data_IF_070738304865
#
_entry.id   IF_070738304865
#
_cell.length_a   1.000
_cell.length_b   1.000
_cell.length_c   1.000
_cell.angle_alpha   90.00
_cell.angle_beta   90.00
_cell.angle_gamma   90.00
#
_symmetry.space_group_name_H-M   'P 1'
#
loop_
_entity.id
_entity.type
_entity.pdbx_description
1 polymer ?
#
# COMPACT_ATOMS: atom_id res chain seq x y z
N UNK A 1 -17.77 41.46 12.63
CA UNK A 1 -17.18 41.17 11.18
C UNK A 1 -15.94 40.60 11.93
N UNK A 2 -16.92 39.11 12.39
CA UNK A 2 -15.83 38.25 12.70
C UNK A 2 -14.75 37.47 11.35
N UNK A 3 -13.31 37.86 12.12
CA UNK A 3 -12.59 37.24 10.73
C UNK A 3 -12.12 35.29 10.72
N UNK A 4 -12.69 35.36 9.26
CA UNK A 4 -12.56 33.38 9.46
C UNK A 4 -10.56 33.01 9.13
N UNK A 5 -10.64 32.22 10.02
CA UNK A 5 -8.98 32.09 9.90
C UNK A 5 -8.55 31.35 8.80
N UNK A 6 -7.74 32.00 7.56
CA UNK A 6 -7.22 31.61 6.81
C UNK A 6 -5.99 30.30 7.03
N UNK A 7 -6.73 29.21 6.92
CA UNK A 7 -5.81 27.69 6.69
C UNK A 7 -4.75 27.86 5.73
N UNK A 8 -3.45 27.72 5.26
CA UNK A 8 -2.63 28.15 4.36
C UNK A 8 -3.04 26.83 3.97
N UNK A 9 -3.26 26.32 2.55
CA UNK A 9 -3.27 25.33 1.73
C UNK A 9 -1.94 24.55 1.68
N UNK A 10 -1.28 23.91 2.54
CA UNK A 10 0.33 23.14 2.37
C UNK A 10 -0.07 22.40 0.98
N UNK A 11 0.93 21.96 0.36
CA UNK A 11 0.79 21.74 -0.96
C UNK A 11 1.31 20.40 -0.72
N UNK A 12 0.63 19.44 -1.65
CA UNK A 12 0.73 17.82 -1.53
C UNK A 12 1.94 17.44 -1.60
N UNK A 13 2.02 16.59 -0.35
CA UNK A 13 3.79 15.72 -0.45
C UNK A 13 4.01 15.35 -1.64
N UNK A 14 3.56 15.24 -2.39
CA UNK A 14 3.68 14.49 -3.68
C UNK A 14 4.09 15.58 -4.82
N UNK A 15 3.85 17.15 -4.78
CA UNK A 15 3.63 17.91 -5.75
C UNK A 15 5.32 18.15 -6.43
N UNK A 16 6.08 17.90 -5.65
CA UNK A 16 7.48 18.46 -6.44
C UNK A 16 8.19 17.02 -7.29
N UNK A 17 7.17 15.92 -8.14
CA UNK A 17 7.74 14.95 -8.51
C UNK A 17 7.15 14.61 -9.61
N UNK A 18 6.04 15.86 -9.72
CA UNK A 18 5.11 15.81 -11.43
C UNK A 18 5.78 17.00 -11.66
N UNK A 19 6.78 17.14 -12.04
CA UNK A 19 7.11 18.73 -13.41
C UNK A 19 6.63 18.08 -14.71
N UNK A 20 6.13 18.53 -15.58
CA UNK A 20 5.50 18.31 -16.93
C UNK A 20 6.77 18.22 -17.60
N UNK A 21 7.91 16.76 -17.44
CA UNK A 21 8.41 16.18 -18.91
C UNK A 21 8.08 16.34 -19.89
N UNK A 22 8.10 17.11 -20.80
CA UNK A 22 8.05 16.99 -21.84
C UNK A 22 7.88 15.78 -22.51
N UNK A 23 7.13 14.86 -22.84
CA UNK A 23 6.65 13.48 -23.16
C UNK A 23 7.71 13.94 -24.84
N UNK A 24 8.80 13.36 -24.82
CA UNK A 24 9.49 12.86 -25.74
C UNK A 24 9.03 11.32 -26.12
N UNK A 25 8.54 11.31 -27.42
CA UNK A 25 7.54 10.34 -28.05
C UNK A 25 8.94 9.04 -27.74
N UNK A 26 9.09 8.02 -27.26
CA UNK A 26 9.76 6.74 -27.54
C UNK A 26 9.99 6.34 -29.31
N UNK A 27 10.73 6.06 -29.75
CA UNK A 27 10.25 5.56 -31.05
C UNK A 27 10.15 4.04 -30.85
N UNK A 28 10.45 3.12 -29.44
CA UNK A 28 9.97 2.33 -29.15
C UNK A 28 9.55 1.81 -28.13
N UNK A 29 8.82 0.91 -27.65
CA UNK A 29 8.34 0.29 -26.49
C UNK A 29 9.01 -0.06 -25.87
N UNK A 30 8.93 0.45 -24.62
CA UNK A 30 9.91 0.87 -23.20
C UNK A 30 9.58 -0.87 -22.81
N UNK A 31 10.81 -1.97 -22.50
CA UNK A 31 10.66 -3.50 -21.97
C UNK A 31 10.47 -3.27 -20.74
N UNK A 32 9.93 -3.66 -19.37
CA UNK A 32 9.96 -3.67 -18.35
C UNK A 32 9.54 -4.88 -17.51
N UNK A 33 10.93 -5.76 -16.87
CA UNK A 33 11.04 -7.05 -16.33
C UNK A 33 10.85 -6.35 -14.75
N UNK A 34 9.16 -6.83 -14.10
CA UNK A 34 9.55 -7.25 -12.81
C UNK A 34 9.69 -8.26 -12.18
N UNK A 35 10.12 -7.96 -10.88
CA UNK A 35 10.47 -9.36 -9.98
C UNK A 35 9.36 -9.54 -9.03
N UNK A 36 8.98 -9.77 -8.38
CA UNK A 36 7.64 -10.07 -7.53
C UNK A 36 7.01 -11.55 -6.70
N UNK A 37 6.40 -11.11 -5.64
CA UNK A 37 5.07 -12.06 -5.86
C UNK A 37 4.03 -11.67 -6.72
N UNK A 38 2.89 -13.04 -7.69
CA UNK A 38 2.13 -12.34 -8.17
C UNK A 38 1.11 -13.68 -8.32
N UNK A 39 -0.01 -13.56 -9.27
CA UNK A 39 -1.44 -14.15 -9.10
C UNK A 39 -0.89 -15.74 -9.54
N UNK A 40 -1.02 -16.71 -8.81
CA UNK A 40 -2.03 -17.17 -7.75
C UNK A 40 -1.70 -16.58 -6.53
N UNK A 41 -0.55 -15.96 -5.97
CA UNK A 41 -0.59 -15.63 -4.87
C UNK A 41 -1.29 -14.81 -3.83
N UNK A 42 -2.06 -14.75 -2.92
CA UNK A 42 -2.67 -14.17 -2.58
C UNK A 42 -2.73 -12.98 -1.39
N UNK A 43 -1.56 -12.21 -1.92
CA UNK A 43 -1.15 -11.18 -0.99
C UNK A 43 -0.86 -9.80 -1.36
N UNK A 44 -1.09 -8.37 -0.55
CA UNK A 44 -1.13 -7.22 -1.11
C UNK A 44 0.28 -7.06 -2.10
N UNK A 45 1.25 -7.64 -2.13
CA UNK A 45 2.22 -7.34 -2.96
C UNK A 45 2.03 -8.00 -4.50
N UNK A 46 1.43 -9.18 -4.33
CA UNK A 46 0.81 -9.97 -5.76
C UNK A 46 -0.06 -9.04 -6.75
N UNK A 47 -1.16 -8.26 -5.53
CA UNK A 47 -1.76 -7.11 -6.00
C UNK A 47 -1.43 -5.88 -6.30
N UNK A 48 -0.53 -5.41 -6.01
CA UNK A 48 0.08 -4.41 -6.13
C UNK A 48 0.88 -4.54 -7.75
N UNK A 49 1.76 -5.90 -7.70
CA UNK A 49 2.37 -6.01 -8.62
C UNK A 49 1.73 -6.13 -10.26
N UNK A 50 0.55 -6.80 -9.96
CA UNK A 50 -0.42 -6.82 -11.22
C UNK A 50 -0.91 -5.32 -11.72
N UNK A 51 -1.54 -4.58 -10.82
CA UNK A 51 -2.30 -3.22 -11.07
C UNK A 51 -0.72 -2.53 -11.11
N UNK A 52 0.23 -1.97 -11.21
CA UNK A 52 1.26 -1.85 -11.60
C UNK A 52 1.96 -2.35 -12.80
N UNK A 53 1.78 -3.82 -13.04
CA UNK A 53 2.03 -4.32 -14.37
C UNK A 53 1.20 -3.56 -15.58
N UNK A 54 -0.22 -3.33 -15.56
CA UNK A 54 -1.31 -3.21 -15.62
C UNK A 54 -1.36 -1.41 -16.74
N UNK A 55 -0.99 -0.90 -15.78
CA UNK A 55 -0.62 0.40 -15.66
C UNK A 55 0.59 0.87 -16.55
N UNK A 56 1.75 -0.09 -15.95
CA UNK A 56 2.42 0.53 -17.46
C UNK A 56 2.13 -0.20 -18.71
N UNK A 57 1.32 -1.11 -19.00
CA UNK A 57 0.77 -1.49 -20.42
C UNK A 57 0.24 -0.56 -20.70
N UNK A 58 -0.71 -0.31 -20.03
CA UNK A 58 -1.91 0.63 -20.37
C UNK A 58 -0.81 2.23 -20.94
N UNK A 59 -0.09 2.52 -20.15
CA UNK A 59 0.94 3.51 -20.70
C UNK A 59 2.07 3.39 -21.55
N UNK A 60 1.87 2.35 -22.29
CA UNK A 60 2.73 1.84 -23.60
C UNK A 60 4.01 1.03 -23.16
N UNK A 61 4.52 0.57 -22.11
CA UNK A 61 5.18 -0.13 -21.64
C UNK A 61 5.04 -2.18 -22.17
N UNK A 62 5.67 -2.68 -22.46
CA UNK A 62 6.08 -4.05 -22.53
C UNK A 62 6.26 -4.50 -21.13
N UNK A 63 5.42 -5.82 -20.18
CA UNK A 63 5.79 -5.98 -19.05
C UNK A 63 5.62 -7.18 -18.71
N UNK A 64 6.95 -7.90 -18.57
CA UNK A 64 6.92 -9.35 -18.23
C UNK A 64 7.67 -9.36 -16.17
N UNK A 65 6.87 -10.45 -16.24
CA UNK A 65 7.15 -10.85 -14.59
C UNK A 65 7.43 -12.39 -14.65
N UNK A 66 8.84 -12.13 -13.69
CA UNK A 66 9.79 -13.11 -12.87
C UNK A 66 9.04 -13.30 -11.26
N UNK A 67 8.11 -14.18 -11.47
CA UNK A 67 7.49 -14.83 -10.02
C UNK A 67 8.05 -15.28 -8.79
N UNK A 68 8.50 -14.92 -7.81
CA UNK A 68 8.83 -15.50 -6.43
C UNK A 68 8.15 -16.60 -6.33
N UNK A 69 7.77 -17.82 -6.46
CA UNK A 69 7.12 -18.51 -6.00
C UNK A 69 7.46 -19.54 -4.72
N UNK A 70 6.38 -19.22 -4.13
CA UNK A 70 6.44 -19.60 -2.62
C UNK A 70 5.11 -20.94 -2.11
N UNK A 71 4.67 -21.17 -3.18
CA UNK A 71 3.54 -21.41 -2.71
C UNK A 71 3.16 -23.22 -3.40
N UNK A 72 3.95 -23.06 -4.28
CA UNK A 72 4.08 -24.54 -5.13
C UNK A 72 3.13 -24.36 -6.55
N UNK A 73 2.23 -23.49 -6.05
CA UNK A 73 1.26 -23.10 -7.21
C UNK A 73 1.88 -22.40 -8.77
N UNK A 74 1.78 -22.62 -9.87
CA UNK A 74 2.05 -22.25 -11.23
C UNK A 74 0.65 -21.33 -11.80
N UNK A 75 1.48 -20.13 -12.08
CA UNK A 75 0.34 -18.89 -12.47
C UNK A 75 0.24 -19.38 -13.96
N UNK A 76 -1.12 -19.09 -14.32
CA UNK A 76 -1.85 -19.08 -15.86
C UNK A 76 -1.53 -17.73 -16.35
N UNK A 77 -1.18 -16.69 -15.92
CA UNK A 77 -0.95 -15.90 -16.51
C UNK A 77 0.61 -15.51 -17.46
N UNK A 78 -0.36 -15.08 -18.94
CA UNK A 78 0.99 -15.47 -20.41
C UNK A 78 2.27 -14.26 -19.85
N UNK A 79 2.20 -13.33 -19.08
CA UNK A 79 2.95 -12.10 -18.20
C UNK A 79 4.00 -12.53 -17.21
N UNK A 80 3.63 -14.27 -16.75
CA UNK A 80 4.91 -14.91 -16.11
C UNK A 80 5.73 -15.60 -17.24
N UNK A 81 6.97 -15.06 -17.24
CA UNK A 81 8.06 -15.90 -17.86
C UNK A 81 8.79 -16.71 -17.21
N UNK A 82 9.41 -16.88 -15.61
CA UNK A 82 9.59 -17.33 -15.42
C UNK A 82 9.35 -17.36 -13.34
N UNK A 83 9.88 -18.38 -12.91
CA UNK A 83 9.55 -18.22 -11.50
C UNK A 83 11.13 -18.50 -10.75
N UNK A 84 10.98 -17.52 -9.64
CA UNK A 84 12.09 -17.18 -8.53
C UNK A 84 11.65 -18.51 -7.48
N UNK A 85 12.73 -19.42 -7.06
CA UNK A 85 11.83 -20.66 -6.45
C UNK A 85 13.10 -20.15 -5.27
N UNK A 86 12.96 -20.37 -4.17
CA UNK A 86 13.55 -19.75 -2.56
C UNK A 86 14.65 -20.89 -2.67
N UNK A 87 15.96 -20.32 -2.36
CA UNK A 87 16.98 -21.37 -2.01
C UNK A 87 17.58 -22.39 -3.21
N UNK A 88 17.29 -21.86 -4.26
CA UNK A 88 17.61 -22.43 -5.67
C UNK A 88 18.89 -21.40 -6.35
N UNK A 89 19.93 -21.54 -6.06
CA UNK A 89 20.50 -20.91 -6.75
C UNK A 89 20.62 -20.59 -8.09
N UNK A 90 20.40 -21.74 -9.00
CA UNK A 90 20.23 -22.23 -10.47
C UNK A 90 18.75 -21.23 -11.05
N UNK A 91 17.82 -21.04 -10.11
CA UNK A 91 16.67 -20.36 -9.84
C UNK A 91 17.36 -18.63 -9.99
N UNK A 92 18.13 -18.67 -9.23
CA UNK A 92 18.26 -16.83 -8.93
C UNK A 92 19.08 -16.32 -10.15
N UNK A 93 20.29 -16.92 -10.61
CA UNK A 93 20.68 -17.22 -11.95
C UNK A 93 19.96 -16.91 -13.63
N UNK A 94 18.82 -18.28 -13.48
CA UNK A 94 18.11 -17.70 -14.21
C UNK A 94 17.05 -16.57 -14.41
N UNK A 95 16.37 -16.42 -13.35
CA UNK A 95 15.52 -15.08 -12.76
C UNK A 95 16.58 -13.63 -13.62
N UNK A 96 17.59 -13.61 -13.01
CA UNK A 96 18.89 -12.67 -13.42
C UNK A 96 18.22 -12.56 -15.08
N UNK A 97 18.43 -13.48 -15.53
CA UNK A 97 18.95 -13.85 -16.97
C UNK A 97 17.12 -13.26 -18.04
N UNK A 98 16.60 -13.66 -17.39
CA UNK A 98 15.10 -13.36 -17.76
C UNK A 98 14.81 -11.79 -17.54
N UNK A 99 15.24 -11.20 -16.40
CA UNK A 99 15.34 -9.83 -16.25
C UNK A 99 16.20 -9.38 -17.07
N UNK A 100 17.00 -9.23 -17.36
CA UNK A 100 18.11 -8.73 -18.32
C UNK A 100 17.86 -9.01 -19.83
N UNK A 101 16.39 -9.58 -20.33
CA UNK A 101 16.20 -9.38 -21.14
C UNK A 101 15.40 -8.54 -21.67
N UNK A 102 14.95 -7.60 -20.56
CA UNK A 102 13.89 -6.18 -21.04
C UNK A 102 15.03 -4.87 -20.96
N UNK A 103 14.54 -3.87 -20.56
CA UNK A 103 15.13 -2.44 -20.85
C UNK A 103 15.65 -2.20 -19.56
N UNK A 104 14.93 -2.52 -18.43
CA UNK A 104 14.82 -2.28 -16.98
C UNK A 104 14.01 -3.37 -16.33
N UNK A 105 14.77 -3.33 -14.68
CA UNK A 105 14.39 -4.16 -14.05
C UNK A 105 13.26 -3.27 -12.78
N UNK A 106 12.57 -3.97 -12.82
CA UNK A 106 11.62 -3.29 -11.26
C UNK A 106 11.32 -4.78 -10.02
N UNK A 107 12.46 -4.47 -9.15
CA UNK A 107 12.08 -5.66 -7.65
C UNK A 107 11.47 -5.09 -6.78
N UNK A 108 10.45 -5.67 -6.45
CA UNK A 108 10.02 -5.36 -5.36
C UNK A 108 10.14 -6.03 -4.16
N UNK A 109 10.32 -5.11 -3.17
CA UNK A 109 11.64 -5.51 -1.83
C UNK A 109 10.56 -6.19 -0.77
N UNK A 110 10.10 -6.90 -0.51
CA UNK A 110 9.84 -7.01 0.85
C UNK A 110 10.42 -8.18 1.43
N UNK A 111 11.24 -7.94 3.09
CA UNK A 111 11.97 -9.18 3.40
C UNK A 111 11.48 -10.17 3.66
N UNK A 112 9.92 -10.66 3.66
CA UNK A 112 9.02 -12.11 4.02
C UNK A 112 9.10 -12.75 2.57
N UNK A 113 9.32 -12.40 1.60
CA UNK A 113 9.02 -13.05 -0.12
C UNK A 113 9.96 -14.00 -0.59
N UNK A 114 11.24 -13.04 -0.29
CA UNK A 114 12.58 -14.15 -0.70
C UNK A 114 12.63 -15.18 0.13
N UNK A 115 13.80 -15.76 -0.57
CA UNK A 115 14.35 -17.18 0.17
C UNK A 115 15.51 -16.36 1.03
N UNK A 116 16.49 -17.34 1.83
CA UNK A 116 17.48 -16.84 2.35
C UNK A 116 16.96 -16.03 3.90
N UNK A 117 18.00 -15.57 4.36
CA UNK A 117 17.52 -14.93 5.82
C UNK A 117 17.39 -13.51 5.17
N UNK A 118 16.16 -13.48 5.95
CA UNK A 118 15.25 -11.90 5.55
C UNK A 118 15.30 -11.73 4.38
N UNK A 119 15.10 -12.25 3.39
CA UNK A 119 15.01 -12.26 2.39
C UNK A 119 16.24 -12.02 1.03
N UNK A 120 17.42 -12.19 1.49
CA UNK A 120 18.19 -11.94 1.44
C UNK A 120 19.03 -12.87 -0.27
N UNK A 121 18.52 -14.01 -0.87
CA UNK A 121 18.60 -14.37 -2.30
C UNK A 121 18.22 -13.27 -3.37
N UNK A 122 17.43 -11.80 -3.07
CA UNK A 122 17.16 -10.47 -3.69
C UNK A 122 18.23 -9.97 -4.16
N UNK A 123 19.09 -10.35 -3.35
CA UNK A 123 20.93 -9.36 -3.28
C UNK A 123 21.33 -10.01 -4.55
N UNK A 124 21.86 -11.60 -4.74
CA UNK A 124 22.01 -12.17 -5.62
C UNK A 124 21.27 -11.87 -6.81
N UNK A 125 20.32 -12.27 -6.94
CA UNK A 125 19.27 -11.65 -8.47
C UNK A 125 19.71 -10.29 -8.53
N UNK A 126 19.70 -9.18 -7.79
CA UNK A 126 20.48 -7.68 -8.08
C UNK A 126 21.59 -7.85 -8.93
N UNK A 127 22.65 -8.67 -8.10
CA UNK A 127 24.84 -9.13 -8.42
C UNK A 127 23.97 -9.03 -9.90
N UNK A 128 23.88 -10.35 -10.37
CA UNK A 128 23.63 -10.72 -11.62
C UNK A 128 22.91 -9.54 -13.12
N UNK A 129 22.37 -8.35 -12.19
CA UNK A 129 21.76 -7.75 -13.67
C UNK A 129 22.51 -6.56 -14.09
N UNK A 130 22.43 -6.83 -15.60
CA UNK A 130 23.38 -5.98 -16.47
C UNK A 130 22.45 -4.62 -17.08
N UNK A 131 20.78 -4.75 -16.91
CA UNK A 131 20.43 -3.63 -17.05
C UNK A 131 20.02 -2.57 -16.06
N UNK A 132 19.71 -1.68 -16.18
CA UNK A 132 18.91 -0.98 -14.81
C UNK A 132 18.02 -1.51 -14.27
N UNK A 133 18.15 -0.99 -12.85
CA UNK A 133 17.60 -1.68 -11.76
C UNK A 133 16.93 -0.94 -10.91
N UNK A 134 15.35 -0.74 -10.91
CA UNK A 134 14.46 0.18 -9.43
C UNK A 134 14.13 -0.85 -8.77
N UNK A 135 14.32 -0.93 -7.39
CA UNK A 135 14.40 -1.08 -6.33
C UNK A 135 12.81 -0.95 -5.62
N UNK A 136 11.63 -1.35 -5.47
CA UNK A 136 10.66 -0.60 -4.84
C UNK A 136 10.76 -1.27 -2.99
N UNK A 137 11.07 -0.62 -1.87
CA UNK A 137 10.89 -0.79 -0.81
C UNK A 137 9.83 -0.49 -0.37
N UNK A 138 8.83 -1.65 0.33
CA UNK A 138 7.48 -1.87 0.49
C UNK A 138 7.63 -1.41 2.10
N UNK A 139 8.88 -2.07 2.69
CA UNK A 139 9.02 -1.88 4.18
C UNK A 139 10.28 -1.09 4.22
N UNK A 140 10.07 -0.39 5.25
CA UNK A 140 11.30 0.02 5.91
C UNK A 140 11.76 0.31 7.27
N UNK A 141 12.11 -0.72 7.98
CA UNK A 141 12.12 -1.37 9.49
C UNK A 141 12.64 0.24 10.20
N UNK A 142 11.44 0.57 11.12
CA UNK A 142 12.58 1.42 12.33
C UNK A 142 13.73 1.02 13.38
N UNK A 143 13.58 0.03 13.37
CA UNK A 143 14.42 -1.01 14.39
C UNK A 143 14.73 -2.60 13.28
N UNK A 144 15.64 -2.33 12.04
CA UNK A 144 15.92 -3.46 11.84
C UNK A 144 16.97 -4.53 12.74
N UNK A 145 17.04 -5.96 12.29
CA UNK A 145 17.88 -6.45 12.70
C UNK A 145 19.43 -6.20 12.05
N UNK A 146 20.37 -6.43 12.66
CA UNK A 146 21.42 -6.05 12.01
C UNK A 146 21.76 -6.38 10.30
N UNK A 147 21.13 -7.67 10.16
CA UNK A 147 21.20 -8.66 9.25
C UNK A 147 20.11 -8.20 8.31
N UNK A 148 18.62 -7.15 8.60
CA UNK A 148 17.82 -6.63 7.99
C UNK A 148 18.18 -5.42 7.35
N UNK A 149 19.23 -5.11 8.37
CA UNK A 149 19.73 -3.33 7.64
C UNK A 149 20.89 -3.70 6.57
N UNK A 150 21.81 -4.81 6.42
CA UNK A 150 22.72 -4.96 5.88
C UNK A 150 22.21 -5.60 4.37
N UNK A 151 21.28 -6.09 4.86
CA UNK A 151 20.30 -6.46 3.13
C UNK A 151 19.61 -5.58 2.42
N UNK A 152 19.13 -4.28 3.25
CA UNK A 152 18.73 -3.41 2.49
C UNK A 152 19.56 -2.18 2.15
N UNK A 153 20.60 -2.39 2.91
CA UNK A 153 21.54 -1.19 2.50
C UNK A 153 22.43 -2.02 1.07
N UNK A 154 22.82 -3.05 1.07
CA UNK A 154 23.14 -3.71 0.26
C UNK A 154 22.69 -4.04 -1.13
N UNK A 155 20.76 -4.51 -1.08
CA UNK A 155 20.42 -3.78 -2.45
C UNK A 155 19.88 -2.34 -2.87
N UNK A 156 20.27 -1.59 -1.64
CA UNK A 156 20.38 0.05 -2.45
C UNK A 156 21.33 0.18 -2.69
N UNK A 157 23.07 -0.12 -2.16
CA UNK A 157 24.07 0.26 -2.64
C UNK A 157 24.11 -0.21 -4.37
N UNK A 158 23.58 -1.71 -4.55
CA UNK A 158 23.90 -2.10 -5.96
C UNK A 158 22.90 -1.87 -7.07
N UNK A 159 21.60 -1.33 -6.15
CA UNK A 159 20.23 -1.22 -7.28
C UNK A 159 20.84 0.43 -7.94
N UNK A 160 20.38 0.66 -8.72
CA UNK A 160 20.85 2.27 -10.04
C UNK A 160 19.30 3.39 -9.05
N UNK A 161 18.23 2.72 -8.79
CA UNK A 161 17.55 3.58 -7.67
C UNK A 161 16.55 2.77 -6.73
N UNK A 162 16.20 3.66 -5.90
CA UNK A 162 15.22 3.21 -4.94
C UNK A 162 14.00 4.25 -4.93
N UNK A 163 12.76 3.20 -5.17
CA UNK A 163 11.66 3.89 -4.86
C UNK A 163 11.05 3.45 -3.29
N UNK A 164 10.67 4.49 -3.06
CA UNK A 164 9.70 4.23 -1.20
C UNK A 164 8.30 5.20 -2.11
N UNK A 165 7.47 4.67 -0.99
CA UNK A 165 5.67 4.71 -1.39
C UNK A 165 5.09 6.02 -0.64
N UNK A 166 5.82 6.65 0.21
CA UNK A 166 5.73 7.56 1.54
C UNK A 166 6.65 8.39 1.88
N UNK A 167 6.95 9.71 1.87
CA UNK A 167 7.67 10.62 2.13
C UNK A 167 8.01 10.00 3.94
N UNK A 168 7.33 9.84 4.88
CA UNK A 168 7.90 9.06 5.90
C UNK A 168 8.84 7.85 5.99
N UNK A 169 8.49 7.04 4.78
CA UNK A 169 9.47 5.59 4.27
C UNK A 169 11.02 6.67 3.75
N UNK A 170 10.88 7.57 2.61
CA UNK A 170 11.94 7.88 2.26
C UNK A 170 13.18 8.58 3.18
N UNK A 171 12.06 9.69 4.50
CA UNK A 171 13.21 9.74 5.46
C UNK A 171 13.78 8.95 6.22
N UNK A 172 12.66 7.95 6.51
CA UNK A 172 13.07 6.95 7.58
C UNK A 172 14.09 6.00 6.44
N UNK A 173 14.40 5.85 5.61
CA UNK A 173 15.30 5.08 4.62
C UNK A 173 16.74 6.25 4.42
N UNK A 174 16.37 7.43 4.36
CA UNK A 174 17.75 8.47 4.30
C UNK A 174 18.31 8.89 5.56
N UNK A 175 17.70 8.85 6.83
CA UNK A 175 18.63 8.97 8.02
C UNK A 175 18.86 8.20 8.65
N UNK A 176 18.10 6.69 8.30
CA UNK A 176 18.08 5.54 9.05
C UNK A 176 19.21 4.30 8.49
N UNK A 177 19.45 4.62 7.31
CA UNK A 177 20.19 3.50 6.71
C UNK A 177 21.62 4.25 5.67
N UNK A 178 22.61 3.38 5.47
CA UNK A 178 23.42 4.17 4.66
C UNK A 178 23.28 3.89 3.16
N UNK A 179 22.66 4.59 2.47
CA UNK A 179 22.20 5.34 1.39
C UNK A 179 22.41 5.97 1.17
N UNK A 180 22.45 5.80 -0.53
CA UNK A 180 22.82 7.79 -1.57
C UNK A 180 21.50 8.15 -1.24
N UNK A 181 21.25 8.84 -0.67
CA UNK A 181 19.77 9.49 -0.85
C UNK A 181 19.44 10.24 -2.30
N UNK A 182 20.83 10.60 -3.40
CA UNK A 182 20.09 10.54 -4.65
C UNK A 182 19.72 9.69 -5.53
N UNK A 183 19.81 8.39 -5.28
CA UNK A 183 19.47 7.04 -5.63
C UNK A 183 17.79 7.04 -5.15
N UNK A 184 17.60 7.68 -4.23
CA UNK A 184 15.55 7.35 -3.52
C UNK A 184 14.72 8.52 -3.70
N UNK A 185 13.76 8.39 -4.00
CA UNK A 185 12.64 9.04 -4.58
C UNK A 185 11.40 8.14 -3.91
N UNK A 186 10.32 8.74 -3.84
CA UNK A 186 9.13 8.61 -3.57
C UNK A 186 8.33 8.94 -4.93
N UNK A 187 7.70 7.39 -5.19
CA UNK A 187 6.82 7.44 -5.96
C UNK A 187 5.30 6.70 -5.11
N UNK A 188 4.54 7.16 -5.06
CA UNK A 188 2.66 7.01 -4.39
C UNK A 188 2.89 5.84 -4.54
N UNK A 189 2.05 4.39 -3.34
CA UNK A 189 1.04 3.23 -3.71
C UNK A 189 0.01 4.13 -4.58
N UNK A 190 -0.07 2.90 -5.73
CA UNK A 190 -1.18 3.28 -6.85
C UNK A 190 -2.48 2.89 -6.10
N UNK A 191 -3.24 3.67 -6.71
CA UNK A 191 -4.74 3.27 -6.25
C UNK A 191 -5.90 2.94 -7.31
N UNK A 192 -6.97 2.26 -7.41
CA UNK A 192 -7.87 2.60 -8.38
C UNK A 192 -8.66 3.50 -7.96
N UNK A 193 -8.70 4.86 -9.47
CA UNK A 193 -9.40 5.88 -8.83
C UNK A 193 -10.89 5.70 -9.64
N UNK A 194 -12.04 5.71 -8.32
CA UNK A 194 -13.17 5.64 -8.82
C UNK A 194 -14.42 6.81 -9.97
N UNK A 195 -14.25 6.28 -11.01
CA UNK A 195 -14.49 7.86 -11.99
C UNK A 195 -16.03 7.01 -11.90
N UNK A 196 -16.94 7.78 -11.37
CA UNK A 196 -18.53 7.87 -11.36
C UNK A 196 -19.41 8.38 -10.55
N UNK A 197 -20.71 8.66 -10.15
CA UNK A 197 -21.46 9.05 -9.48
C UNK A 197 -21.53 8.24 -7.99
N UNK A 198 -21.52 9.21 -6.67
CA UNK A 198 -21.03 8.31 -6.01
C UNK A 198 -22.45 7.68 -5.56
N UNK A 199 -22.08 6.47 -5.08
CA UNK A 199 -23.07 5.61 -4.91
C UNK A 199 -24.00 5.68 -3.45
N UNK A 200 -25.07 5.46 -3.77
CA UNK A 200 -26.08 5.61 -2.45
C UNK A 200 -25.41 4.80 -1.57
N UNK A 201 -25.52 5.62 -0.28
CA UNK A 201 -25.10 5.23 0.64
C UNK A 201 -26.14 4.45 1.54
N UNK A 202 -25.92 3.22 1.95
CA UNK A 202 -27.18 2.42 3.04
C UNK A 202 -27.34 3.61 4.05
N UNK A 203 -28.96 3.36 4.14
CA UNK A 203 -29.32 3.93 5.32
C UNK A 203 -28.74 3.97 6.70
N UNK A 204 -28.19 2.85 6.72
CA UNK A 204 -27.27 2.27 7.87
C UNK A 204 -25.67 3.14 8.03
N UNK A 205 -25.42 3.64 8.72
CA UNK A 205 -23.77 4.28 8.31
C UNK A 205 -22.71 3.01 8.89
N UNK A 206 -21.73 2.74 7.95
CA UNK A 206 -21.29 1.41 7.66
C UNK A 206 -19.66 2.34 7.96
N UNK A 207 -19.07 1.98 9.44
CA UNK A 207 -17.53 1.65 9.74
C UNK A 207 -16.82 0.65 8.66
N UNK A 208 -15.99 0.83 8.08
CA UNK A 208 -15.13 0.02 7.40
C UNK A 208 -13.69 -0.39 7.53
N UNK A 209 -13.40 -1.96 8.06
CA UNK A 209 -12.12 -2.12 8.12
C UNK A 209 -11.84 -3.44 7.34
N UNK A 210 -10.98 -3.42 6.64
CA UNK A 210 -10.96 -3.99 5.41
C UNK A 210 -8.97 -4.78 5.28
N UNK A 211 -8.81 -6.01 4.61
CA UNK A 211 -7.75 -6.34 4.61
C UNK A 211 -7.92 -8.11 4.52
N UNK A 212 -5.88 -8.66 4.96
CA UNK A 212 -5.57 -9.31 5.86
C UNK A 212 -6.17 -9.75 6.79
N UNK A 213 -6.92 -10.05 8.05
CA UNK A 213 -7.50 -9.88 9.82
C UNK A 213 -6.04 -10.89 10.20
N UNK A 214 -6.07 -10.08 11.46
CA UNK A 214 -4.48 -10.72 12.07
C UNK A 214 -4.20 -10.28 13.78
N UNK A 215 -3.46 -10.15 14.33
CA UNK A 215 -3.40 -9.66 15.77
C UNK A 215 -2.27 -8.37 14.99
N UNK A 216 -2.32 -6.98 15.45
CA UNK A 216 -1.99 -6.17 15.12
C UNK A 216 -2.95 -5.04 14.03
N UNK A 217 -3.94 -6.00 13.60
CA UNK A 217 -5.27 -4.49 13.18
C UNK A 217 -5.70 -3.79 13.62
N UNK A 218 -5.75 -4.20 15.23
CA UNK A 218 -6.79 -3.11 16.32
C UNK A 218 -7.73 -3.30 16.45
N UNK A 219 -8.75 -4.44 15.65
CA UNK A 219 -9.84 -4.25 15.54
C UNK A 219 -11.06 -4.38 16.66
N UNK A 220 -9.84 -4.76 17.52
CA UNK A 220 -10.46 -4.72 19.31
C UNK A 220 -11.00 -2.93 19.20
N UNK A 221 -10.18 -2.51 19.01
CA UNK A 221 -10.28 -0.65 19.67
C UNK A 221 -11.33 -0.49 19.00
N UNK A 222 -11.79 -0.88 17.68
CA UNK A 222 -13.15 0.02 17.14
C UNK A 222 -14.82 -1.05 17.82
N UNK A 223 -14.33 -2.38 18.12
CA UNK A 223 -15.42 -2.57 18.68
C UNK A 223 -16.08 -2.42 20.23
N UNK A 224 -14.84 -1.74 20.74
CA UNK A 224 -15.06 -1.14 22.10
C UNK A 224 -15.92 0.34 22.05
N UNK A 225 -15.25 0.97 20.85
CA UNK A 225 -15.64 2.00 20.52
C UNK A 225 -16.95 2.33 20.43
N UNK A 226 -17.73 1.04 19.63
CA UNK A 226 -19.02 0.69 19.44
C UNK A 226 -20.00 0.25 20.03
N UNK A 227 -19.61 0.46 21.57
CA UNK A 227 -20.35 0.40 22.83
C UNK A 227 -21.38 1.85 22.86
N UNK A 228 -20.11 2.49 22.70
CA UNK A 228 -21.19 4.27 22.58
C UNK A 228 -21.47 4.82 21.31
N UNK A 229 -21.09 4.29 20.73
CA UNK A 229 -21.55 4.46 19.04
C UNK A 229 -23.03 3.93 18.56
N UNK A 230 -23.30 2.76 18.90
CA UNK A 230 -24.44 1.81 18.57
C UNK A 230 -25.73 2.87 18.68
N UNK A 231 -25.67 3.48 19.44
CA UNK A 231 -27.40 4.34 19.98
C UNK A 231 -27.51 5.67 18.94
N UNK A 232 -26.37 5.90 18.34
CA UNK A 232 -26.14 7.33 17.28
C UNK A 232 -27.74 6.78 16.81
N UNK A 233 -27.75 8.41 16.08
CA UNK A 233 -28.86 8.70 14.91
C UNK A 233 -28.18 7.57 13.96
N UNK A 234 -29.15 6.61 13.20
CA UNK A 234 -28.77 5.77 11.76
C UNK A 234 -28.17 4.28 12.24
N UNK A 235 -27.74 4.20 13.91
CA UNK A 235 -27.41 3.00 14.30
C UNK A 235 -26.42 2.49 13.20
N UNK A 236 -25.26 3.29 13.59
CA UNK A 236 -24.03 3.01 13.09
C UNK A 236 -23.53 1.12 13.39
N UNK A 237 -22.67 0.77 12.19
CA UNK A 237 -22.58 -0.66 12.47
C UNK A 237 -21.17 -0.44 11.47
N UNK A 238 -20.57 -1.69 12.28
CA UNK A 238 -18.96 -1.78 12.10
C UNK A 238 -18.72 -3.53 11.47
N UNK A 239 -17.97 -3.15 10.26
CA UNK A 239 -17.79 -4.49 9.24
C UNK A 239 -16.72 -4.76 9.08
N UNK A 240 -16.08 -5.88 9.73
CA UNK A 240 -14.77 -6.25 8.96
C UNK A 240 -14.78 -7.34 7.96
N UNK A 241 -13.72 -6.49 6.66
CA UNK A 241 -14.40 -7.60 5.51
C UNK A 241 -12.88 -7.77 5.07
N UNK A 242 -12.43 -8.97 5.03
CA UNK A 242 -11.45 -9.90 4.52
C UNK A 242 -11.26 -11.31 5.30
N UNK A 243 -10.32 -11.96 4.81
CA UNK A 243 -9.72 -13.24 5.15
C UNK A 243 -8.76 -13.54 6.47
N UNK A 244 -8.86 -14.15 7.13
CA UNK A 244 -7.56 -14.13 8.27
C UNK A 244 -6.19 -14.27 7.59
N UNK A 245 -5.50 -13.55 7.82
CA UNK A 245 -3.63 -13.65 7.42
C UNK A 245 -3.49 -15.11 7.00
N UNK A 246 -3.26 -15.81 5.70
CA UNK A 246 -2.33 -16.82 5.47
C UNK A 246 -1.68 -17.67 6.53
N UNK A 247 -0.30 -16.68 6.88
CA UNK A 247 0.46 -17.25 8.46
C UNK A 247 -0.58 -17.10 9.34
N UNK A 248 -1.12 -16.66 9.99
CA UNK A 248 -2.21 -16.74 11.19
C UNK A 248 -3.00 -17.64 11.16
N UNK A 249 -3.57 -18.02 9.92
CA UNK A 249 -4.70 -19.23 9.73
C UNK A 249 -3.63 -20.29 9.82
N UNK A 250 -2.77 -20.40 9.37
CA UNK A 250 -1.60 -21.30 9.33
C UNK A 250 -1.11 -22.03 10.73
N UNK A 251 -1.16 -20.96 11.76
CA UNK A 251 -0.55 -21.09 13.03
C UNK A 251 -1.37 -21.21 14.23
N UNK A 252 -2.72 -20.51 13.87
CA UNK A 252 -3.87 -20.28 14.90
C UNK A 252 -4.85 -20.35 14.48
N UNK A 253 -4.92 -21.44 13.44
CA UNK A 253 -6.37 -21.31 12.74
C UNK A 253 -7.24 -19.94 12.83
N UNK A 254 -8.72 -19.61 13.29
CA UNK A 254 -9.59 -18.28 13.12
C UNK A 254 -9.94 -17.89 14.69
N UNK A 255 -8.77 -18.86 15.28
CA UNK A 255 -8.99 -18.11 16.89
C UNK A 255 -8.85 -16.53 16.90
N UNK A 256 -7.89 -15.76 16.72
CA UNK A 256 -7.70 -14.10 16.68
C UNK A 256 -9.61 -13.79 15.89
N UNK A 257 -9.90 -13.98 14.99
CA UNK A 257 -11.51 -13.62 14.60
C UNK A 257 -12.29 -13.97 15.83
N UNK A 258 -12.56 -15.29 15.83
CA UNK A 258 -13.38 -16.25 16.67
C UNK A 258 -13.21 -14.81 18.21
N UNK A 259 -11.93 -15.10 18.82
CA UNK A 259 -12.21 -14.01 19.46
C UNK A 259 -12.80 -12.83 19.75
N UNK A 260 -12.59 -11.67 18.46
CA UNK A 260 -13.25 -10.26 18.08
C UNK A 260 -14.57 -10.64 18.39
N UNK A 261 -15.60 -11.49 17.90
CA UNK A 261 -16.63 -12.13 17.22
C UNK A 261 -17.02 -12.35 19.36
N UNK A 262 -16.50 -12.91 19.75
CA UNK A 262 -16.67 -13.10 20.96
C UNK A 262 -16.92 -12.01 21.82
N UNK A 263 -15.57 -10.88 21.68
CA UNK A 263 -15.54 -9.63 22.28
C UNK A 263 -16.84 -8.60 21.85
N UNK A 264 -16.93 -8.92 20.55
CA UNK A 264 -17.77 -8.28 20.31
C UNK A 264 -19.92 -8.41 20.85
N UNK A 265 -19.88 -9.79 20.99
CA UNK A 265 -20.61 -10.33 22.03
C UNK A 265 -20.90 -9.49 23.39
N UNK A 266 -19.31 -9.55 24.37
CA UNK A 266 -19.32 -9.43 25.59
C UNK A 266 -19.59 -8.29 25.34
N UNK A 267 -19.39 -7.22 24.88
CA UNK A 267 -19.37 -6.18 24.76
C UNK A 267 -21.00 -4.82 24.49
N UNK A 268 -21.90 -6.85 24.17
CA UNK A 268 -23.39 -6.23 24.10
C UNK A 268 -23.82 -5.45 22.55
N UNK A 269 -22.49 -5.54 21.53
CA UNK A 269 -22.58 -4.80 20.12
C UNK A 269 -22.84 -5.80 18.76
N UNK A 270 -22.56 -7.35 19.43
CA UNK A 270 -22.94 -8.18 18.42
C UNK A 270 -23.87 -7.92 17.22
N UNK A 271 -25.05 -7.26 17.46
CA UNK A 271 -25.33 -6.98 16.11
C UNK A 271 -25.02 -5.52 15.58
N UNK A 272 -24.29 -4.72 15.88
CA UNK A 272 -23.61 -3.92 14.91
C UNK A 272 -21.95 -4.33 14.75
N UNK A 273 -21.58 -5.31 14.92
CA UNK A 273 -20.23 -5.55 14.18
C UNK A 273 -20.92 -6.49 13.49
N UNK A 274 -20.26 -6.73 12.36
CA UNK A 274 -19.77 -8.23 11.26
C UNK A 274 -18.73 -8.56 10.49
N UNK A 275 -18.17 -9.83 10.61
CA UNK A 275 -17.08 -9.85 10.13
C UNK A 275 -18.04 -10.73 8.73
N UNK A 276 -17.16 -10.26 7.47
CA UNK A 276 -17.15 -10.88 6.16
C UNK A 276 -15.65 -11.51 5.98
N UNK A 277 -15.74 -12.57 5.64
CA UNK A 277 -13.94 -13.56 5.66
C UNK A 277 -14.31 -13.87 4.05
N UNK A 278 -15.15 -12.79 3.37
CA UNK A 278 -15.04 -13.55 1.75
C UNK A 278 -13.65 -12.68 0.77
N UNK A 279 -12.54 -13.31 0.24
CA UNK A 279 -11.70 -12.07 -0.52
C UNK A 279 -12.05 -10.93 -1.44
N UNK A 280 -11.89 -9.81 -0.96
CA UNK A 280 -12.54 -8.77 -1.85
C UNK A 280 -11.63 -8.28 -2.90
N UNK A 281 -11.41 -8.93 -4.24
CA UNK A 281 -10.64 -8.56 -4.82
C UNK A 281 -10.97 -7.12 -5.69
N UNK A 282 -9.40 -6.97 -6.55
CA UNK A 282 -9.50 -4.99 -6.61
C UNK A 282 -11.09 -4.53 -7.93
N UNK A 283 -11.48 -5.76 -8.21
CA UNK A 283 -12.52 -5.32 -9.38
C UNK A 283 -13.96 -4.94 -8.67
N UNK A 284 -14.15 -5.31 -6.83
CA UNK A 284 -15.28 -5.28 -6.00
C UNK A 284 -15.05 -4.53 -4.86
N UNK A 285 -14.02 -4.54 -4.48
CA UNK A 285 -13.06 -3.69 -3.21
C UNK A 285 -13.51 -1.85 -3.06
N UNK A 286 -13.69 -1.39 -4.20
CA UNK A 286 -13.31 0.09 -4.77
C UNK A 286 -15.14 0.78 -4.31
N UNK A 287 -16.31 -0.42 -4.79
CA UNK A 287 -17.29 -0.18 -4.32
C UNK A 287 -17.94 -1.10 -3.30
N UNK A 288 -16.91 -1.71 -2.37
CA UNK A 288 -17.13 -1.87 -1.04
C UNK A 288 -16.52 -0.47 -0.15
N UNK A 289 -15.73 0.10 -0.37
CA UNK A 289 -14.82 1.45 0.66
C UNK A 289 -16.21 2.95 0.39
N UNK A 290 -16.42 2.55 -1.21
CA UNK A 290 -17.63 3.44 -1.66
C UNK A 290 -18.58 3.85 -0.63
N UNK A 291 -18.98 2.47 -0.36
CA UNK A 291 -20.75 2.00 0.24
C UNK A 291 -20.36 2.43 2.02
N UNK A 292 -19.28 2.98 2.64
CA UNK A 292 -18.46 2.74 4.15
C UNK A 292 -18.82 4.51 3.87
N UNK A 293 -19.17 5.04 5.10
CA UNK A 293 -19.27 6.49 5.59
C UNK A 293 -18.38 6.90 6.06
N UNK A 294 -17.39 5.95 6.86
CA UNK A 294 -16.03 6.19 7.37
C UNK A 294 -15.23 4.65 7.20
N UNK A 295 -13.69 4.77 6.54
CA UNK A 295 -12.71 3.84 6.82
C UNK A 295 -12.02 4.14 8.32
N UNK A 296 -11.96 2.55 8.78
CA UNK A 296 -11.26 2.60 9.89
C UNK A 296 -10.29 1.90 10.03
N UNK A 297 -8.36 2.84 10.24
CA UNK A 297 -7.32 2.22 10.00
C UNK A 297 -6.93 2.18 11.62
N UNK A 298 -7.60 1.07 12.41
CA UNK A 298 -6.92 1.18 14.19
C UNK A 298 -5.87 0.15 14.48
N UNK A 299 -4.70 0.29 13.38
CA UNK A 299 -3.72 -0.45 13.82
C UNK A 299 -2.76 -0.12 14.58
N UNK A 300 -2.11 -1.26 15.77
CA UNK A 300 -1.47 -1.45 16.55
C UNK A 300 -0.05 -0.65 16.10
N UNK A 301 0.77 -1.06 14.86
CA UNK A 301 1.47 -0.54 14.21
C UNK A 301 1.72 0.92 14.50
N UNK A 302 3.19 1.28 15.29
CA UNK A 302 3.43 2.71 15.29
C UNK A 302 4.69 2.94 13.72
N UNK A 303 4.77 2.02 13.01
CA UNK A 303 5.97 2.34 12.14
C UNK A 303 5.87 1.91 10.40
N UNK A 304 4.36 1.86 10.60
CA UNK A 304 3.66 1.15 9.07
C UNK A 304 3.99 2.81 8.23
N UNK A 305 5.00 2.91 7.37
CA UNK A 305 5.55 4.00 6.71
C UNK A 305 4.83 3.96 5.23
N UNK A 306 4.15 2.85 4.63
CA UNK A 306 3.20 2.55 4.05
C UNK A 306 1.74 2.00 4.39
N UNK A 307 1.18 2.00 3.02
CA UNK A 307 -0.36 1.78 3.71
C UNK A 307 -1.12 1.68 2.69
N UNK A 308 -1.40 0.79 1.41
CA UNK A 308 -2.23 0.51 0.05
C UNK A 308 -3.62 0.61 0.87
N UNK A 309 -3.11 0.16 1.98
CA UNK A 309 -5.18 0.07 2.67
C UNK A 309 -5.74 1.68 2.80
N UNK A 310 -4.80 2.60 3.25
CA UNK A 310 -5.16 3.99 3.15
C UNK A 310 -5.29 4.51 2.43
N UNK A 311 -4.15 4.79 1.12
CA UNK A 311 -4.31 5.05 -0.31
C UNK A 311 -5.73 5.05 -0.73
N UNK A 312 -6.02 3.52 -0.53
CA UNK A 312 -7.64 2.92 -1.13
C UNK A 312 -8.71 3.86 -0.66
N UNK A 313 -8.44 4.11 0.30
CA UNK A 313 -10.02 4.70 0.97
C UNK A 313 -9.77 6.13 0.41
N UNK A 314 -8.41 6.57 0.49
CA UNK A 314 -8.57 8.29 -0.07
C UNK A 314 -8.64 7.98 -1.46
N UNK A 315 -8.55 7.20 -2.30
CA UNK A 315 -8.45 6.90 -3.77
C UNK A 315 -10.50 6.94 -3.77
N UNK A 316 -10.93 6.25 -2.93
CA UNK A 316 -12.51 6.36 -3.27
C UNK A 316 -12.78 7.39 -2.46
N UNK A 317 -12.31 8.89 -2.44
CA UNK A 317 -12.89 9.60 -1.42
C UNK A 317 -13.59 9.50 -0.16
N UNK A 318 -13.28 8.70 0.72
CA UNK A 318 -13.85 8.66 1.82
C UNK A 318 -12.60 9.18 3.23
N UNK A 319 -13.85 9.52 4.38
CA UNK A 319 -13.35 10.26 5.07
C UNK A 319 -12.27 9.16 5.90
N UNK A 320 -11.58 8.83 6.62
CA UNK A 320 -10.76 8.26 7.20
C UNK A 320 -10.69 8.28 8.94
N UNK A 321 -10.53 7.79 9.62
CA UNK A 321 -9.82 7.58 10.74
C UNK A 321 -8.65 6.49 11.50
N UNK A 322 -8.04 6.86 11.89
CA UNK A 322 -6.59 6.02 11.98
C UNK A 322 -5.86 6.07 13.06
N UNK A 323 -5.17 5.02 13.63
CA UNK A 323 -4.03 5.82 14.77
C UNK A 323 -3.26 6.14 14.22
N UNK A 324 -2.25 6.68 14.90
CA UNK A 324 -0.79 7.90 14.40
C UNK A 324 0.55 6.70 13.77
N UNK A 325 0.41 5.64 12.92
CA UNK A 325 1.04 5.50 12.25
C UNK A 325 2.11 6.11 11.20
N UNK A 326 2.82 6.43 10.83
CA UNK A 326 4.22 7.34 10.01
C UNK A 326 2.80 7.90 8.85
N UNK A 327 2.50 6.87 7.98
CA UNK A 327 1.87 7.04 6.72
C UNK A 327 -0.06 7.84 7.27
N UNK A 328 -0.57 7.53 7.41
CA UNK A 328 -1.43 8.26 8.41
C UNK A 328 -1.58 9.63 8.65
N UNK A 329 -0.53 9.73 9.51
CA UNK A 329 0.27 11.15 10.04
C UNK A 329 0.22 12.16 8.83
N UNK A 330 1.40 11.50 7.66
CA UNK A 330 1.71 12.15 6.45
C UNK A 330 0.25 12.76 5.81
N UNK A 331 -0.92 11.41 5.24
CA UNK A 331 -1.49 11.65 4.28
C UNK A 331 -3.04 12.62 4.94
N UNK A 332 -3.01 12.54 6.15
CA UNK A 332 -4.26 12.37 6.97
C UNK A 332 -4.21 14.13 7.39
N UNK A 333 -2.96 14.27 8.05
CA UNK A 333 -2.66 15.63 8.05
C UNK A 333 -3.05 16.57 7.11
N UNK A 334 -2.93 16.54 5.54
CA UNK A 334 -3.71 17.92 5.03
C UNK A 334 -5.15 18.03 5.10
N UNK A 335 -5.77 16.92 6.58
CA UNK A 335 -7.27 17.31 6.17
C UNK A 335 -8.06 16.33 5.77
N UNK A 336 -7.66 15.16 5.43
CA UNK A 336 -8.43 13.98 4.49
C UNK A 336 -9.24 12.91 5.63
N UNK A 337 -8.58 12.64 6.96
CA UNK A 337 -8.94 12.13 7.88
C UNK A 337 -8.66 12.90 9.31
N UNK A 338 -8.86 11.98 9.90
CA UNK A 338 -8.94 12.18 11.82
C UNK A 338 -7.35 11.12 12.19
N UNK A 339 -6.66 11.40 12.74
CA UNK A 339 -5.54 10.90 13.21
C UNK A 339 -5.49 10.61 14.84
N UNK A 340 -5.40 9.38 15.46
CA UNK A 340 -5.60 9.19 17.06
C UNK A 340 -4.30 8.62 17.31
N UNK A 341 -4.26 8.82 18.63
CA UNK A 341 -3.20 8.50 19.04
C UNK A 341 -3.61 7.08 20.10
N UNK A 342 -2.28 6.17 20.15
CA UNK A 342 -2.11 4.76 20.42
C UNK A 342 -2.41 4.41 21.89
N UNK A 343 -2.43 5.47 22.49
CA UNK A 343 -2.52 5.45 23.62
C UNK A 343 -3.70 5.94 24.62
N UNK A 344 -4.21 6.77 23.72
CA UNK A 344 -5.62 7.44 24.07
C UNK A 344 -6.70 6.07 24.16
N UNK A 345 -7.54 5.74 24.54
CA UNK A 345 -8.34 4.86 24.71
C UNK A 345 -9.68 5.38 23.71
N UNK A 346 -9.95 6.85 24.22
CA UNK A 346 -11.60 7.43 24.07
C UNK A 346 -11.08 8.28 22.81
N UNK A 347 -10.19 8.61 22.51
CA UNK A 347 -9.83 9.12 20.86
C UNK A 347 -10.35 8.67 19.38
N UNK A 348 -10.67 7.14 19.59
CA UNK A 348 -11.26 6.40 18.74
C UNK A 348 -12.32 6.66 18.64
N UNK A 349 -13.32 6.22 19.34
CA UNK A 349 -14.75 7.06 19.88
C UNK A 349 -15.25 8.31 19.45
N UNK A 350 -13.99 8.98 20.44
CA UNK A 350 -14.70 9.99 19.82
C UNK A 350 -14.04 10.83 18.47
N UNK A 351 -13.46 10.16 17.76
CA UNK A 351 -13.19 9.98 16.20
C UNK A 351 -13.88 9.95 15.42
N UNK A 352 -14.49 8.90 15.65
CA UNK A 352 -15.99 8.46 15.03
C UNK A 352 -16.87 8.54 15.29
N UNK A 353 -17.47 9.18 16.20
CA UNK A 353 -18.63 10.12 16.96
C UNK A 353 -18.87 11.06 16.01
N UNK A 354 -17.69 12.12 16.11
CA UNK A 354 -16.95 13.42 15.38
C UNK A 354 -17.52 13.15 13.86
N UNK A 355 -16.88 12.04 13.34
CA UNK A 355 -17.66 12.44 11.68
C UNK A 355 -18.71 11.34 11.47
N UNK A 356 -19.59 10.85 12.35
CA UNK A 356 -20.51 10.50 11.85
C UNK A 356 -22.03 11.37 12.06
N UNK A 357 -21.29 12.15 13.16
CA UNK A 357 -22.71 13.37 13.53
C UNK A 357 -22.52 14.57 13.02
N UNK A 358 -21.19 14.87 12.55
CA UNK A 358 -21.07 16.37 11.94
C UNK A 358 -20.79 16.14 10.35
N UNK A 359 -21.63 16.01 9.54
CA UNK A 359 -21.82 15.95 8.17
C UNK A 359 -20.86 16.94 7.15
N UNK A 360 -20.64 18.18 7.84
CA UNK A 360 -19.91 18.96 7.14
C UNK A 360 -18.19 18.54 7.28
N UNK A 361 -18.17 17.98 8.65
CA UNK A 361 -16.48 17.44 8.70
C UNK A 361 -16.24 16.49 7.66
N UNK A 362 -17.37 15.28 7.67
CA UNK A 362 -17.35 14.49 6.85
C UNK A 362 -17.16 14.92 5.40
N UNK A 363 -17.65 15.99 4.71
CA UNK A 363 -18.17 16.79 3.16
C UNK A 363 -16.62 17.32 3.16
N UNK A 364 -15.81 17.27 3.90
CA UNK A 364 -13.98 18.73 4.10
C UNK A 364 -13.28 17.47 4.35
N UNK A 365 -13.29 16.41 4.57
CA UNK A 365 -12.53 14.94 4.66
C UNK A 365 -12.48 14.67 3.45
N UNK A 366 -14.11 13.74 2.91
CA UNK A 366 -14.07 13.58 1.37
C UNK A 366 -13.82 14.17 0.66
N UNK A 367 -13.46 15.80 0.28
CA UNK A 367 -12.92 16.69 -0.19
C UNK A 367 -11.66 16.43 -0.74
N UNK A 368 -10.89 16.55 0.81
CA UNK A 368 -9.20 16.74 0.73
C UNK A 368 -9.11 15.19 0.05
N UNK A 369 -9.90 14.18 0.61
CA UNK A 369 -9.00 13.06 0.08
C UNK A 369 -9.60 13.20 -1.78
N UNK A 370 -10.70 13.45 -2.16
CA UNK A 370 -10.43 13.53 -3.69
C UNK A 370 -9.58 14.25 -4.39
N UNK A 371 -8.91 15.63 -3.45
CA UNK A 371 -7.98 16.56 -4.30
C UNK A 371 -6.73 16.14 -4.32
N UNK A 372 -7.08 14.62 -3.01
CA UNK A 372 -5.39 13.89 -3.25
C UNK A 372 -5.49 12.66 -4.24
N UNK A 373 -6.77 12.07 -4.81
CA UNK A 373 -7.05 10.82 -5.35
C UNK A 373 -6.38 11.17 -6.82
N UNK A 374 -6.24 11.77 -7.50
CA UNK A 374 -5.50 11.91 -8.88
C UNK A 374 -3.96 11.54 -8.80
N UNK A 375 -3.29 11.90 -7.99
CA UNK A 375 -1.88 11.55 -7.35
C UNK A 375 -1.44 10.24 -7.35
N UNK A 376 -2.14 9.67 -7.06
CA UNK A 376 -2.54 8.21 -6.23
C UNK A 376 -2.65 7.36 -7.52
N UNK A 377 -3.76 7.91 -8.86
CA UNK A 377 -3.89 6.89 -9.63
C UNK A 377 -3.20 6.22 -10.69
N UNK A 378 -3.54 4.88 -10.66
CA UNK A 378 -2.25 3.84 -11.45
C UNK A 378 -2.09 4.61 -12.96
N UNK A 379 -2.09 5.02 -13.33
CA UNK A 379 -1.76 5.72 -14.59
C UNK A 379 -0.89 7.17 -14.50
N UNK A 380 -0.59 7.63 -13.27
CA UNK A 380 -0.11 9.04 -12.97
C UNK A 380 1.08 7.80 -12.20
N UNK A 381 1.43 7.04 -11.25
CA UNK A 381 2.15 6.16 -10.79
C UNK A 381 2.56 5.19 -12.09
N UNK A 382 2.73 4.63 -13.12
CA UNK A 382 3.27 3.91 -13.50
C UNK A 382 4.04 5.08 -14.59
N UNK A 383 2.89 6.53 -15.03
CA UNK A 383 3.87 7.12 -15.63
C UNK A 383 5.40 7.60 -15.21
N UNK A 384 5.04 7.42 -13.62
CA UNK A 384 6.35 8.29 -13.08
C UNK A 384 7.64 6.96 -13.15
N UNK A 385 7.31 5.83 -12.41
CA UNK A 385 8.29 4.19 -12.76
C UNK A 385 8.66 4.55 -14.47
N UNK A 386 7.99 4.89 -15.33
CA UNK A 386 8.57 4.93 -16.57
C UNK A 386 9.80 6.45 -16.84
N UNK A 387 9.08 7.41 -16.63
CA UNK A 387 10.03 8.50 -16.09
C UNK A 387 11.45 8.45 -15.66
N UNK A 388 11.13 7.58 -14.56
CA UNK A 388 12.53 7.31 -13.58
C UNK A 388 13.31 6.51 -14.67
N UNK A 389 12.66 5.32 -15.48
CA UNK A 389 13.27 4.21 -16.10
C UNK A 389 14.08 4.48 -17.17
N UNK A 390 13.59 5.56 -18.24
CA UNK A 390 13.86 6.54 -18.92
C UNK A 390 15.14 7.66 -18.82
N UNK A 391 15.04 8.01 -17.31
CA UNK A 391 16.07 9.06 -17.13
C UNK A 391 17.31 7.55 -17.19
N UNK A 392 17.22 6.66 -16.24
CA UNK A 392 17.62 5.66 -15.94
C UNK A 392 18.89 4.85 -17.17
N UNK A 393 17.91 4.92 -17.77
CA UNK A 393 18.64 4.35 -19.46
C UNK A 393 19.13 5.12 -20.31
N UNK A 394 19.03 7.05 -20.19
CA UNK A 394 19.59 8.35 -20.91
C UNK A 394 21.28 8.06 -20.30
N UNK A 395 20.89 7.80 -18.50
CA UNK A 395 21.93 8.12 -17.96
C UNK A 395 23.74 6.98 -18.25
N UNK A 396 23.10 5.77 -18.47
CA UNK A 396 24.07 4.76 -18.54
C UNK A 396 24.64 5.01 -20.40
N UNK A 397 23.48 5.47 -20.99
CA UNK A 397 24.44 5.59 -22.64
C UNK A 397 25.05 6.82 -22.76
N UNK A 398 25.57 7.75 -21.90
CA UNK A 398 25.93 8.78 -21.41
C UNK A 398 27.68 8.37 -21.29
N UNK A 399 27.39 7.17 -20.64
CA UNK A 399 28.62 6.54 -20.01
C UNK A 399 29.54 5.59 -20.90
N UNK A 400 28.85 5.12 -21.98
CA UNK A 400 29.10 4.41 -22.79
C UNK A 400 29.83 5.39 -24.39
#
# INVERSE_FOLDING_TARGET
MSAQPFFPTSPSPYTSILDPVERQSFSRTARVGVLSTYAPTHCGLATFTAALSDALCANGADVSVVRVADDGARSSSERVIGELVSGSSTSVGASSELLNQNDVAVIQHEYGIYGGVDGDDVVDVIEGLSVPSIVVAHTVLKDPTPHQRSVLEAIAAMADHVVVMSEAARQRLCLGFDVDRRKVTTIPHGAAITSGPALKRPSRPTLLTWGLLGPGKGVERVIESMSSLKDLPGRPRYLVAGRTHPKVLSGDGEAYRDARMEQARRSGVEDSVTFDSRYWGASKLPALIQSAAVVVLPYDSTDQVTSGVLVDAIACGRPVVATAFPHAVELLGTGAGIVVDHDDPDAMASALRRVLTQPRLAGSMAAEARRLAPEMAWPVVASAYLSLADKLLADRRVLV
#
